data_IF_189476675608
#
_entry.id   IF_189476675608
#
_cell.length_a   1.000
_cell.length_b   1.000
_cell.length_c   1.000
_cell.angle_alpha   90.00
_cell.angle_beta   90.00
_cell.angle_gamma   90.00
#
_symmetry.space_group_name_H-M   'P 1'
#
loop_
_entity.id
_entity.type
_entity.pdbx_description
1 polymer ?
#
# COMPACT_ATOMS: atom_id res chain seq x y z
N UNK A 1 -13.45 7.92 -12.16
CA UNK A 1 -12.93 8.39 -10.72
C UNK A 1 -11.36 8.02 -10.12
N UNK A 2 -10.59 8.85 -9.74
CA UNK A 2 -9.34 8.19 -9.48
C UNK A 2 -9.64 7.82 -7.78
N UNK A 3 -8.58 6.91 -7.50
CA UNK A 3 -8.08 6.46 -6.72
C UNK A 3 -7.71 7.80 -5.48
N UNK A 4 -8.16 7.38 -4.32
CA UNK A 4 -7.21 8.51 -2.69
C UNK A 4 -7.70 8.11 -1.63
N UNK A 5 -6.84 8.61 -1.01
CA UNK A 5 -6.48 8.07 0.39
C UNK A 5 -7.07 8.96 1.17
N UNK A 6 -7.71 8.66 2.28
CA UNK A 6 -7.64 9.46 3.54
C UNK A 6 -7.18 8.75 5.03
N UNK A 7 -7.04 9.90 5.59
CA UNK A 7 -6.60 9.32 6.91
C UNK A 7 -7.62 8.58 7.98
N UNK A 8 -7.77 7.20 8.93
CA UNK A 8 -8.59 6.90 9.43
C UNK A 8 -8.43 7.11 10.84
N UNK A 9 -6.99 8.01 10.98
CA UNK A 9 -6.78 8.48 12.49
C UNK A 9 -7.40 9.36 12.91
N UNK A 10 -8.55 9.01 14.37
CA UNK A 10 -9.22 9.56 14.98
C UNK A 10 -10.48 9.39 14.53
N UNK A 11 -10.58 8.25 13.41
CA UNK A 11 -12.25 7.77 13.04
C UNK A 11 -12.48 6.50 13.16
N UNK A 12 -13.82 6.52 13.51
CA UNK A 12 -14.44 4.96 14.24
C UNK A 12 -14.59 4.08 12.60
N UNK A 13 -14.50 2.56 12.61
CA UNK A 13 -14.91 2.01 11.26
C UNK A 13 -16.59 2.16 10.81
N UNK A 14 -17.08 2.26 12.21
CA UNK A 14 -18.75 2.30 11.55
C UNK A 14 -18.81 3.83 11.20
N UNK A 15 -17.82 5.03 11.24
CA UNK A 15 -18.28 6.06 10.07
C UNK A 15 -18.01 5.97 9.10
N UNK A 16 -17.35 5.03 8.71
CA UNK A 16 -16.77 5.34 7.55
C UNK A 16 -17.61 4.06 6.47
N UNK A 17 -18.06 2.79 7.21
CA UNK A 17 -18.60 1.95 7.01
C UNK A 17 -20.19 2.04 5.88
N UNK A 18 -20.23 3.00 6.01
CA UNK A 18 -21.44 3.53 5.70
C UNK A 18 -21.50 3.88 4.03
N UNK A 19 -19.62 4.29 3.67
CA UNK A 19 -19.82 4.70 2.27
C UNK A 19 -19.27 3.56 1.69
N UNK A 20 -20.17 3.40 0.69
CA UNK A 20 -20.16 1.78 -0.49
C UNK A 20 -18.52 2.03 -1.19
N UNK A 21 -17.64 3.52 -1.07
CA UNK A 21 -17.00 3.10 -2.08
C UNK A 21 -15.72 3.64 -0.91
N UNK A 22 -15.96 3.47 -0.17
CA UNK A 22 -14.74 3.65 1.03
C UNK A 22 -14.29 1.72 1.39
N UNK A 23 -12.96 1.98 1.37
CA UNK A 23 -12.19 0.43 1.48
C UNK A 23 -10.84 0.85 2.48
N UNK A 24 -11.12 0.21 3.61
CA UNK A 24 -10.01 -0.03 4.80
C UNK A 24 -8.86 -0.84 4.30
N UNK A 25 -7.62 -0.76 4.01
CA UNK A 25 -6.28 -1.32 3.61
C UNK A 25 -5.29 -1.19 4.36
N UNK A 26 -5.63 -0.50 5.73
CA UNK A 26 -4.72 -0.48 6.63
C UNK A 26 -4.56 -2.08 7.38
N UNK A 27 -3.46 -2.20 8.64
CA UNK A 27 -3.30 -3.31 9.63
C UNK A 27 -4.27 -3.32 10.24
N UNK A 28 -4.82 -4.58 11.57
CA UNK A 28 -5.67 -4.35 12.14
C UNK A 28 -4.77 -3.56 13.15
N UNK A 29 -6.28 -2.95 13.42
CA UNK A 29 -5.93 -2.21 14.97
C UNK A 29 -6.88 -2.61 16.13
N UNK A 30 -7.25 -3.53 16.12
CA UNK A 30 -8.29 -4.19 16.99
C UNK A 30 -8.63 -3.28 18.32
N UNK A 31 -7.80 -2.52 19.28
CA UNK A 31 -7.97 -1.70 20.30
C UNK A 31 -8.93 -0.49 20.06
N UNK A 32 -9.30 -1.06 18.69
CA UNK A 32 -10.11 1.11 18.24
C UNK A 32 -10.56 0.49 17.29
N UNK A 33 -10.99 -1.18 16.84
CA UNK A 33 -12.24 -1.88 16.04
C UNK A 33 -11.71 -1.89 14.46
N UNK A 34 -10.48 -1.62 14.12
CA UNK A 34 -10.05 -1.72 12.65
C UNK A 34 -9.18 -3.49 12.36
N UNK A 35 -10.32 -3.84 11.52
CA UNK A 35 -9.79 -5.16 11.08
C UNK A 35 -9.17 -5.02 10.37
N UNK A 36 -7.86 -5.74 9.84
CA UNK A 36 -6.84 -6.03 8.72
C UNK A 36 -7.33 -6.17 7.14
N UNK A 37 -6.49 -5.91 6.82
CA UNK A 37 -7.09 -5.78 5.25
C UNK A 37 -5.96 -6.75 4.31
N UNK A 38 -6.55 -7.50 3.52
CA UNK A 38 -5.59 -7.93 2.61
C UNK A 38 -4.35 -7.35 1.60
N UNK A 39 -4.99 -5.93 1.91
CA UNK A 39 -3.99 -5.19 1.31
C UNK A 39 -2.81 -4.49 2.01
N UNK A 40 -2.93 -4.93 3.58
CA UNK A 40 -2.62 -4.15 4.74
C UNK A 40 -0.91 -4.51 4.35
N UNK A 41 -0.21 -3.37 4.56
CA UNK A 41 1.72 -3.33 4.90
C UNK A 41 1.83 -4.42 5.47
N UNK A 42 2.49 -5.72 5.17
CA UNK A 42 3.53 -6.64 6.41
C UNK A 42 4.39 -5.96 6.63
N UNK A 43 5.37 -5.22 6.32
CA UNK A 43 6.82 -4.78 6.67
C UNK A 43 6.43 -3.77 7.69
N UNK A 44 7.31 -3.39 9.08
CA UNK A 44 6.58 -2.85 10.19
C UNK A 44 8.06 -1.77 10.30
N UNK A 45 8.23 -0.80 10.40
CA UNK A 45 8.80 0.65 10.48
C UNK A 45 10.20 0.29 11.41
N UNK A 46 10.45 -0.95 12.47
CA UNK A 46 11.12 -1.52 13.99
C UNK A 46 11.13 -2.52 14.08
N UNK A 47 10.57 -3.09 13.29
CA UNK A 47 11.11 -5.40 13.10
C UNK A 47 12.83 -5.62 12.48
N UNK A 48 13.43 -6.19 13.28
CA UNK A 48 14.49 -6.93 12.65
C UNK A 48 13.93 -7.65 11.40
N UNK A 49 12.72 -8.27 11.91
CA UNK A 49 12.22 -9.26 10.56
C UNK A 49 12.31 -8.08 8.91
N UNK A 50 12.56 -7.12 8.98
CA UNK A 50 13.28 -6.42 7.97
C UNK A 50 14.35 -7.26 7.21
N UNK A 51 14.92 -7.66 7.77
CA UNK A 51 16.51 -8.15 7.10
C UNK A 51 16.24 -9.57 6.47
N UNK A 52 15.20 -10.21 7.11
CA UNK A 52 15.13 -11.88 6.26
C UNK A 52 14.50 -11.81 5.10
N UNK A 53 13.49 -10.43 4.60
CA UNK A 53 13.11 -10.11 3.58
C UNK A 53 13.73 -10.42 2.09
N UNK A 54 15.40 -9.62 2.74
CA UNK A 54 16.31 -9.22 1.71
C UNK A 54 16.88 -10.24 0.96
N UNK A 55 16.86 -11.19 1.78
CA UNK A 55 17.14 -12.73 1.10
C UNK A 55 16.64 -13.72 0.20
N UNK A 56 14.83 -12.95 0.24
CA UNK A 56 13.72 -13.98 -0.66
C UNK A 56 13.55 -13.54 -2.17
N UNK A 57 13.74 -11.72 -1.72
CA UNK A 57 13.88 -11.06 -2.95
C UNK A 57 15.39 -11.27 -3.99
N UNK A 58 16.14 -11.09 -3.32
CA UNK A 58 17.48 -10.80 -4.41
C UNK A 58 17.72 -12.04 -4.91
N UNK A 59 17.16 -13.62 -5.17
CA UNK A 59 16.91 -14.15 -6.04
C UNK A 59 16.28 -13.76 -7.70
N UNK A 60 15.89 -12.63 -7.73
CA UNK A 60 15.36 -11.81 -8.88
C UNK A 60 16.12 -10.92 -9.36
N UNK A 61 16.77 -11.00 -10.28
CA UNK A 61 18.11 -10.07 -11.00
C UNK A 61 17.39 -8.83 -11.01
N UNK A 62 16.93 -8.24 -10.95
CA UNK A 62 16.13 -6.84 -11.39
C UNK A 62 16.16 -5.93 -9.65
N UNK A 63 16.27 -7.13 -8.86
CA UNK A 63 16.23 -6.54 -7.28
C UNK A 63 17.96 -6.15 -6.68
N UNK A 64 18.88 -6.81 -7.30
CA UNK A 64 20.16 -6.14 -6.99
C UNK A 64 20.55 -5.08 -7.11
N UNK A 65 20.01 -4.67 -8.18
CA UNK A 65 20.43 -2.54 -8.43
C UNK A 65 19.12 -1.62 -7.35
N UNK A 66 18.42 -2.36 -6.92
CA UNK A 66 17.25 -2.10 -5.96
C UNK A 66 17.65 -1.93 -4.59
N UNK A 67 18.62 -2.74 -4.15
CA UNK A 67 19.26 -3.40 -2.73
C UNK A 67 19.72 -2.36 -2.31
N UNK A 68 20.48 -1.73 -3.08
CA UNK A 68 21.44 -0.37 -2.73
C UNK A 68 20.92 0.59 -2.11
N UNK A 69 19.44 0.86 -3.13
CA UNK A 69 18.57 2.42 -3.13
C UNK A 69 17.56 1.88 -1.64
N UNK A 70 17.29 0.93 -1.39
CA UNK A 70 16.47 0.60 -0.26
C UNK A 70 17.32 0.59 1.52
N UNK A 71 18.57 0.01 1.30
CA UNK A 71 19.76 0.45 2.28
C UNK A 71 19.81 2.08 2.55
N UNK A 72 19.38 3.36 2.11
CA UNK A 72 19.44 4.69 2.16
C UNK A 72 18.30 5.11 2.57
N UNK A 73 17.00 4.35 2.64
CA UNK A 73 15.56 4.59 3.05
C UNK A 73 15.94 4.83 4.07
N UNK A 74 15.39 5.64 5.00
CA UNK A 74 14.70 5.95 6.51
C UNK A 74 13.60 4.69 6.35
N UNK A 75 13.73 4.36 7.83
CA UNK A 75 12.71 3.36 8.22
C UNK A 75 11.23 2.87 7.42
N UNK A 76 10.41 4.50 7.73
CA UNK A 76 8.84 4.33 6.98
C UNK A 76 8.77 4.23 5.44
N UNK A 77 9.88 5.10 4.93
CA UNK A 77 10.21 4.85 3.11
C UNK A 77 10.54 3.34 2.79
N UNK A 78 11.34 2.54 3.86
CA UNK A 78 11.71 1.67 3.27
C UNK A 78 10.84 0.26 3.21
N UNK A 79 9.98 0.74 4.73
CA UNK A 79 8.47 -0.50 4.20
C UNK A 79 7.87 0.14 3.58
N UNK A 80 7.25 1.32 2.94
CA UNK A 80 6.53 1.17 1.73
C UNK A 80 7.18 1.19 0.60
N UNK A 81 8.80 1.45 0.77
CA UNK A 81 8.90 0.26 -0.97
C UNK A 81 8.75 -1.23 -1.09
N UNK A 82 9.66 -1.63 0.70
CA UNK A 82 8.81 -3.18 0.38
C UNK A 82 8.15 -3.50 0.28
N UNK A 83 7.03 -2.87 0.91
CA UNK A 83 5.53 -2.95 0.31
C UNK A 83 4.98 -3.08 -1.01
N UNK A 84 5.74 -2.02 -2.32
CA UNK A 84 5.50 -1.98 -3.41
C UNK A 84 6.08 -3.24 -4.24
N UNK A 85 7.22 -3.02 -3.62
CA UNK A 85 7.69 -4.43 -4.49
C UNK A 85 7.34 -5.97 -4.03
N UNK A 86 7.16 -6.13 -2.81
CA UNK A 86 6.61 -7.53 -2.28
C UNK A 86 5.15 -7.31 -3.35
N UNK A 87 4.18 -6.14 -3.36
CA UNK A 87 2.91 -6.36 -3.82
C UNK A 87 3.08 -6.77 -5.37
N UNK A 88 4.35 -6.21 -6.02
CA UNK A 88 4.58 -6.24 -7.86
C UNK A 88 5.24 -8.21 -8.12
N UNK A 89 5.66 -8.39 -6.77
CA UNK A 89 5.89 -9.95 -7.11
C UNK A 89 5.00 -10.73 -6.76
N UNK A 90 3.76 -10.19 -6.65
CA UNK A 90 2.07 -10.97 -6.41
C UNK A 90 1.47 -10.96 -7.10
N UNK A 91 1.27 -11.21 -8.43
CA UNK A 91 0.18 -11.54 -9.48
C UNK A 91 -1.04 -11.57 -8.98
N UNK A 92 -1.54 -12.28 -8.04
CA UNK A 92 -2.80 -12.67 -7.80
C UNK A 92 -3.03 -11.51 -6.66
N UNK A 93 -3.00 -10.55 -6.18
CA UNK A 93 -2.43 -8.78 -5.57
C UNK A 93 -2.81 -8.41 -6.68
N UNK A 94 -2.00 -8.38 -8.03
CA UNK A 94 -2.28 -7.64 -8.83
C UNK A 94 -3.48 -7.62 -9.56
N UNK A 95 -3.42 -8.66 -10.38
CA UNK A 95 -5.06 -9.29 -10.45
C UNK A 95 -6.49 -8.89 -10.53
N UNK A 96 -6.55 -8.38 -8.64
CA UNK A 96 -7.13 -7.70 -7.86
C UNK A 96 -7.50 -6.46 -7.39
N UNK A 97 -6.43 -5.40 -7.88
CA UNK A 97 -6.21 -3.78 -8.52
C UNK A 97 -7.78 -3.69 -8.29
N UNK A 98 -8.39 -3.93 -9.73
CA UNK A 98 -9.82 -3.61 -9.82
C UNK A 98 -10.57 -3.65 -8.53
N UNK A 99 -10.42 -4.17 -7.67
CA UNK A 99 -11.39 -4.17 -6.39
C UNK A 99 -11.32 -2.66 -5.50
N UNK A 100 -10.50 -2.32 -5.81
CA UNK A 100 -9.96 -0.81 -5.13
C UNK A 100 -9.76 0.60 -5.92
N UNK A 101 -9.86 0.21 -7.36
CA UNK A 101 -9.97 1.26 -8.15
C UNK A 101 -10.70 2.04 -8.19
N UNK A 102 -10.42 3.57 -8.29
CA UNK A 102 -11.65 4.64 -7.76
C UNK A 102 -12.29 4.49 -6.58
N UNK A 103 -11.74 4.09 -5.88
CA UNK A 103 -12.23 3.96 -3.95
C UNK A 103 -11.56 5.02 -3.48
N UNK A 104 -12.40 5.09 -2.28
CA UNK A 104 -11.73 5.22 -1.37
C UNK A 104 -10.63 4.78 -0.41
N UNK A 105 -9.39 4.71 -0.60
CA UNK A 105 -8.58 4.15 0.56
C UNK A 105 -8.41 4.90 1.97
N UNK A 106 -8.62 3.73 3.33
CA UNK A 106 -8.71 4.05 4.52
C UNK A 106 -7.43 3.70 4.80
N UNK A 107 -6.28 4.79 5.44
CA UNK A 107 -4.86 4.32 6.12
C UNK A 107 -4.96 5.68 7.35
N UNK A 108 -4.27 4.75 8.41
CA UNK A 108 -3.62 5.33 9.18
C UNK A 108 -2.43 6.10 9.34
N UNK A 109 -2.05 6.18 8.21
CA UNK A 109 -0.42 6.99 7.98
C UNK A 109 -0.63 8.53 7.78
N UNK A 110 -1.66 8.61 6.80
CA UNK A 110 -2.17 10.39 6.28
C UNK A 110 -3.26 9.89 5.11
N UNK A 111 -3.69 11.40 4.54
CA UNK A 111 -4.74 11.20 3.39
C UNK A 111 -3.61 11.80 2.44
N UNK A 112 -4.15 11.49 1.17
CA UNK A 112 -3.73 12.28 -0.03
C UNK A 112 -4.75 12.02 -1.30
N UNK A 113 -4.56 12.91 -2.40
CA UNK A 113 -5.43 12.66 -3.43
C UNK A 113 -4.29 13.33 -4.39
N UNK A 114 -4.22 12.53 -5.90
CA UNK A 114 -3.80 12.46 -7.10
C UNK A 114 -3.28 14.29 -7.82
N UNK A 115 -2.07 14.19 -7.87
CA UNK A 115 -1.47 15.59 -7.41
C UNK A 115 -0.94 16.68 -6.42
N UNK A 116 -1.07 15.58 -5.47
CA UNK A 116 -0.67 16.07 -4.10
C UNK A 116 0.89 15.84 -3.54
N UNK A 117 1.29 16.56 -3.48
CA UNK A 117 2.84 15.62 -2.37
C UNK A 117 2.28 14.37 -1.36
N UNK A 118 3.47 13.15 -1.61
CA UNK A 118 2.89 12.03 -1.12
C UNK A 118 3.36 11.73 0.12
N UNK A 119 2.62 11.11 0.53
CA UNK A 119 2.67 10.97 1.90
C UNK A 119 3.53 9.70 2.19
N UNK A 120 4.47 9.61 3.23
CA UNK A 120 5.22 7.70 3.28
C UNK A 120 4.08 7.06 3.81
N UNK A 121 2.84 6.56 2.97
CA UNK A 121 2.29 5.62 3.04
C UNK A 121 1.77 4.65 2.15
N UNK A 122 1.29 3.24 2.25
CA UNK A 122 1.58 2.52 1.43
C UNK A 122 0.34 2.40 0.53
N UNK A 123 -0.80 2.61 1.16
CA UNK A 123 -2.09 3.31 0.49
C UNK A 123 -2.24 3.82 -0.75
N UNK A 124 -1.06 4.85 -0.53
CA UNK A 124 -1.10 5.73 -2.01
C UNK A 124 -0.13 4.64 -3.01
N UNK A 125 0.95 3.85 -2.99
CA UNK A 125 1.65 2.94 -3.55
C UNK A 125 -0.06 2.04 -4.43
N UNK A 126 -0.74 1.50 -3.44
CA UNK A 126 -1.99 0.84 -3.66
C UNK A 126 -2.88 1.60 -4.72
N UNK A 127 -3.32 3.05 -4.63
CA UNK A 127 -4.26 3.92 -5.05
C UNK A 127 -3.75 4.06 -6.77
N UNK A 128 -2.10 4.21 -6.84
CA UNK A 128 -1.23 4.78 -8.08
C UNK A 128 -1.28 3.44 -8.58
N UNK A 129 -1.40 2.13 -8.46
CA UNK A 129 -1.29 0.88 -8.97
C UNK A 129 -3.12 0.66 -9.25
N UNK A 130 -3.34 0.72 -8.87
CA UNK A 130 -5.24 0.34 -9.09
C UNK A 130 -5.92 1.34 -10.25
N UNK A 131 -4.96 2.47 -10.47
CA UNK A 131 -5.18 3.50 -11.48
C UNK A 131 -4.53 3.18 -12.73
N UNK A 132 -3.11 3.22 -12.44
CA UNK A 132 -2.49 3.20 -13.34
C UNK A 132 -2.68 1.76 -14.31
N UNK A 133 -3.22 0.52 -13.08
CA UNK A 133 -3.64 -0.93 -14.27
C UNK A 133 -5.02 -0.43 -15.01
N UNK A 134 -5.46 0.86 -15.06
CA UNK A 134 -6.32 1.30 -16.50
C UNK A 134 -6.07 1.76 -17.80
N UNK A 135 -4.49 2.27 -17.53
CA UNK A 135 -3.94 3.00 -18.26
C UNK A 135 -3.75 1.84 -19.96
N UNK A 136 -3.04 0.67 -18.97
CA UNK A 136 -2.23 -0.36 -19.96
C UNK A 136 -3.87 -1.60 -20.51
N UNK A 137 -5.31 -1.06 -19.51
CA UNK A 137 -6.15 -1.92 -20.66
C UNK A 137 -6.74 -1.35 -21.89
N UNK A 138 -6.06 0.07 -22.27
CA UNK A 138 -6.91 1.27 -23.41
C UNK A 138 -5.96 0.60 -24.52
N UNK A 139 -5.10 0.20 -24.60
CA UNK A 139 -3.82 0.26 -25.69
C UNK A 139 -3.89 -1.16 -26.02
N UNK A 140 -5.07 -1.88 -26.82
CA UNK A 140 -5.28 -2.41 -27.99
C UNK A 140 -5.76 -2.48 -29.45
#
# INVERSE_FOLDING_TARGET
>A
MSTRVISVRGRKPAELAADPDFVYVGRAMPRIGWKGSPWGNPFKVHTAKMSSFDDKMVSVSWFRETSKSLSELEPTAKAVELHRLWLLSQPDYLANLYRIRGKTLGCWCGSWEPGQPEPRCHAVTLAKLADASLAHAGSN
#
